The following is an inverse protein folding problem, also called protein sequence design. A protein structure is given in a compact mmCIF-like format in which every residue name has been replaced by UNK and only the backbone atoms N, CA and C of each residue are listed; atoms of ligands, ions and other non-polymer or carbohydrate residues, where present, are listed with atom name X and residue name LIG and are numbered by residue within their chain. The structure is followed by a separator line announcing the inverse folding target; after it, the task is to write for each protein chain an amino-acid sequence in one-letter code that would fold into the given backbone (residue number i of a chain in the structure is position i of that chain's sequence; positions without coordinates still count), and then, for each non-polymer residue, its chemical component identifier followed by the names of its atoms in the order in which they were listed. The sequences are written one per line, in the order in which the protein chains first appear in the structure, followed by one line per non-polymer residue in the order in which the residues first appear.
data_IF_164032102076
#
_entry.id   IF_164032102076
#
_cell.length_a   1.000
_cell.length_b   1.000
_cell.length_c   1.000
_cell.angle_alpha   90.00
_cell.angle_beta   90.00
_cell.angle_gamma   90.00
#
_symmetry.space_group_name_H-M   'P 1'
#
loop_
_entity.id
_entity.type
_entity.pdbx_description
1 polymer ?
#
# COMPACT_ATOMS: atom_id res chain seq x y z
N UNK A 1 -7.18 -19.92 14.44
CA UNK A 1 -8.61 -19.61 15.22
C UNK A 1 -8.82 -18.29 14.61
N UNK A 2 -10.76 -18.63 14.38
CA UNK A 2 -11.34 -17.65 13.74
C UNK A 2 -11.27 -16.46 14.81
N UNK A 3 -11.65 -15.18 14.64
CA UNK A 3 -11.94 -13.90 15.43
C UNK A 3 -13.51 -13.57 15.04
N UNK A 4 -13.76 -12.94 15.99
CA UNK A 4 -15.56 -12.50 16.03
C UNK A 4 -15.37 -11.31 16.12
N UNK A 5 -15.54 -9.75 15.26
CA UNK A 5 -15.46 -8.79 15.38
C UNK A 5 -16.76 -8.34 15.23
N UNK A 6 -17.15 -7.78 16.64
CA UNK A 6 -18.78 -7.35 16.34
C UNK A 6 -19.50 -8.47 16.09
N UNK A 7 -20.11 -8.37 14.89
CA UNK A 7 -21.31 -9.34 14.41
C UNK A 7 -20.45 -10.40 13.09
N UNK A 8 -19.73 -9.82 12.80
CA UNK A 8 -18.54 -10.41 11.77
C UNK A 8 -17.68 -11.57 12.16
N UNK A 9 -17.52 -12.59 11.69
CA UNK A 9 -16.68 -13.76 12.12
C UNK A 9 -15.97 -13.92 10.63
N UNK A 10 -14.11 -13.27 11.64
CA UNK A 10 -13.44 -13.82 10.49
C UNK A 10 -12.58 -15.24 10.31
N UNK A 11 -12.54 -15.59 9.63
CA UNK A 11 -12.66 -17.40 9.61
C UNK A 11 -10.84 -17.68 9.26
N UNK A 12 -10.50 -18.50 9.77
CA UNK A 12 -9.10 -19.07 10.29
C UNK A 12 -8.42 -18.65 9.06
N UNK A 13 -8.84 -19.55 7.27
CA UNK A 13 -8.41 -19.51 6.74
C UNK A 13 -8.06 -18.34 5.99
N UNK A 14 -8.19 -17.17 6.04
CA UNK A 14 -8.84 -16.10 5.64
C UNK A 14 -7.25 -15.14 6.83
N UNK A 15 -7.30 -15.13 7.77
CA UNK A 15 -6.25 -14.87 8.40
C UNK A 15 -4.78 -15.77 8.12
N UNK A 16 -5.05 -16.64 7.67
CA UNK A 16 -3.74 -17.73 7.72
C UNK A 16 -3.22 -17.08 5.71
N UNK A 17 -4.15 -16.59 4.95
CA UNK A 17 -3.99 -16.25 4.14
C UNK A 17 -3.38 -14.90 3.62
N UNK A 18 -3.80 -13.70 5.05
CA UNK A 18 -3.70 -12.56 4.85
C UNK A 18 -1.90 -12.87 5.59
N UNK A 19 -1.72 -13.53 6.22
CA UNK A 19 -0.51 -13.53 6.55
C UNK A 19 0.79 -13.97 5.50
N UNK A 20 0.19 -15.47 4.70
CA UNK A 20 1.10 -16.07 3.78
C UNK A 20 1.57 -14.39 2.75
N UNK A 21 0.49 -13.59 2.52
CA UNK A 21 0.78 -12.36 1.55
C UNK A 21 1.97 -11.27 2.44
N UNK A 22 1.56 -11.17 3.90
CA UNK A 22 2.61 -10.52 4.81
C UNK A 22 3.95 -11.05 5.21
N UNK A 23 4.08 -12.35 4.74
CA UNK A 23 5.47 -13.11 4.99
C UNK A 23 6.37 -12.04 4.60
N UNK A 24 6.88 -12.11 3.85
CA UNK A 24 7.76 -11.71 2.78
C UNK A 24 8.38 -10.22 3.76
N UNK A 25 7.44 -9.30 4.09
CA UNK A 25 7.03 -8.20 4.47
C UNK A 25 7.80 -8.28 5.90
N UNK A 26 6.85 -9.10 6.72
CA UNK A 26 7.57 -9.21 8.02
C UNK A 26 8.88 -9.96 7.95
N UNK A 27 9.40 -10.60 7.19
CA UNK A 27 10.66 -11.99 7.32
C UNK A 27 11.90 -10.34 6.49
N UNK A 28 11.43 -8.92 5.85
CA UNK A 28 12.46 -8.16 5.69
C UNK A 28 12.80 -7.49 6.91
N UNK A 29 11.85 -7.06 7.90
CA UNK A 29 11.57 -6.32 9.42
C UNK A 29 12.49 -7.60 10.34
N UNK A 30 12.45 -8.70 9.94
CA UNK A 30 12.96 -9.75 11.18
C UNK A 30 14.26 -10.36 10.52
N UNK A 31 15.13 -10.02 9.93
CA UNK A 31 16.18 -10.88 9.30
C UNK A 31 17.28 -11.42 10.43
N UNK A 32 16.97 -12.79 9.88
CA UNK A 32 17.75 -13.69 10.94
C UNK A 32 17.12 -14.30 12.11
N UNK A 33 15.58 -13.96 11.92
CA UNK A 33 15.33 -14.82 13.35
C UNK A 33 14.40 -16.54 12.60
N UNK A 34 13.96 -17.13 13.36
CA UNK A 34 13.75 -18.76 13.14
C UNK A 34 12.02 -18.06 11.85
N UNK A 35 12.12 -18.91 11.29
CA UNK A 35 10.70 -19.15 10.46
C UNK A 35 9.42 -19.42 10.92
N UNK A 36 9.27 -20.03 12.04
CA UNK A 36 8.50 -20.17 12.99
C UNK A 36 7.98 -19.26 13.40
N UNK A 37 9.14 -18.20 13.91
CA UNK A 37 8.93 -16.54 14.86
C UNK A 37 8.40 -15.95 14.29
N UNK A 38 8.93 -15.77 12.29
CA UNK A 38 8.13 -14.92 11.40
C UNK A 38 7.13 -14.97 11.00
N UNK A 39 6.58 -16.90 11.04
CA UNK A 39 5.27 -17.03 10.76
C UNK A 39 4.35 -16.93 11.84
N UNK A 40 4.59 -16.73 12.95
CA UNK A 40 4.10 -15.96 14.55
C UNK A 40 3.86 -14.58 14.06
N UNK A 41 4.64 -14.14 13.93
CA UNK A 41 4.90 -12.43 13.60
C UNK A 41 3.64 -11.95 12.47
N UNK A 42 3.90 -12.77 11.25
CA UNK A 42 2.86 -12.63 10.31
C UNK A 42 1.55 -13.07 10.14
N UNK A 43 1.17 -14.00 11.35
CA UNK A 43 -0.15 -14.42 11.81
C UNK A 43 -0.80 -13.44 12.53
N UNK A 44 0.21 -12.53 13.63
CA UNK A 44 -0.56 -11.64 14.31
C UNK A 44 -0.65 -10.29 13.56
N UNK A 45 0.26 -10.08 12.99
CA UNK A 45 -0.17 -8.67 12.26
C UNK A 45 -1.11 -8.99 11.23
N UNK A 46 -1.40 -10.30 10.68
CA UNK A 46 -2.58 -10.64 9.56
C UNK A 46 -4.02 -9.87 10.65
N UNK A 47 -4.08 -10.90 12.22
CA UNK A 47 -5.32 -10.51 12.22
C UNK A 47 -5.28 -9.25 13.20
N UNK A 48 -4.76 -8.66 13.70
CA UNK A 48 -4.55 -7.13 13.56
C UNK A 48 -4.91 -6.14 12.65
N UNK A 49 -4.96 -6.44 11.48
CA UNK A 49 -4.96 -5.65 9.61
C UNK A 49 -6.13 -6.40 9.82
N UNK A 50 -6.67 -7.59 9.83
CA UNK A 50 -8.17 -8.03 9.78
C UNK A 50 -9.20 -7.39 10.63
N UNK A 51 -9.00 -7.41 11.41
CA UNK A 51 -9.59 -6.90 12.50
C UNK A 51 -10.04 -5.12 12.41
N UNK A 52 -8.95 -4.46 11.89
CA UNK A 52 -8.94 -3.07 11.54
C UNK A 52 -9.95 -2.97 10.23
N UNK A 53 -9.69 -3.60 9.17
CA UNK A 53 -10.54 -3.41 8.53
C UNK A 53 -11.88 -3.77 8.14
N UNK A 54 -12.01 -4.85 9.29
CA UNK A 54 -13.49 -4.87 9.65
C UNK A 54 -14.11 -3.95 10.37
N UNK A 55 -13.78 -3.52 11.49
CA UNK A 55 -14.20 -2.30 12.18
C UNK A 55 -13.94 -1.13 10.86
N UNK A 56 -13.35 0.04 10.29
CA UNK A 56 -13.49 0.66 9.74
C UNK A 56 -14.31 0.26 8.43
N UNK A 57 -14.59 -1.15 7.79
CA UNK A 57 -15.52 -1.31 7.18
C UNK A 57 -16.54 -1.08 7.57
N UNK A 58 -17.27 -1.66 8.78
CA UNK A 58 -18.09 -1.27 9.65
C UNK A 58 -18.59 -0.15 9.76
N UNK A 59 -17.59 1.19 10.42
CA UNK A 59 -18.06 2.55 10.56
C UNK A 59 -17.87 3.16 9.54
N UNK A 60 -17.44 3.14 8.11
CA UNK A 60 -17.71 3.41 6.91
C UNK A 60 -19.03 3.08 5.85
N UNK A 61 -20.08 2.00 6.84
CA UNK A 61 -21.05 1.32 6.46
C UNK A 61 -22.24 1.97 7.30
N UNK A 62 -21.52 2.56 8.12
CA UNK A 62 -22.38 2.92 9.44
C UNK A 62 -22.65 4.41 9.55
N UNK A 63 -21.83 5.34 8.76
CA UNK A 63 -21.78 6.60 8.31
C UNK A 63 -22.43 6.90 7.10
N UNK A 64 -22.43 6.27 6.26
CA UNK A 64 -23.32 6.17 5.11
C UNK A 64 -22.86 7.02 4.06
N UNK A 65 -21.50 7.30 3.78
CA UNK A 65 -21.37 8.39 2.54
C UNK A 65 -21.58 8.42 1.49
N UNK A 66 -22.38 9.52 0.82
CA UNK A 66 -23.01 10.07 -0.36
C UNK A 66 -21.74 10.22 -1.25
N UNK A 67 -21.03 8.85 -1.84
CA UNK A 67 -20.45 8.54 -2.75
C UNK A 67 -20.89 9.40 -4.49
N UNK A 68 -19.85 10.43 -5.12
CA UNK A 68 -20.79 10.62 -6.38
C UNK A 68 -20.66 9.53 -7.27
N UNK A 69 -21.50 8.92 -8.06
CA UNK A 69 -21.53 8.30 -8.96
C UNK A 69 -20.10 8.43 -10.35
N UNK A 70 -20.31 9.40 -10.52
CA UNK A 70 -18.62 10.22 -11.21
C UNK A 70 -17.48 9.41 -10.82
N UNK A 71 -17.49 9.38 -9.84
CA UNK A 71 -16.27 9.17 -8.99
C UNK A 71 -15.94 7.94 -8.69
N UNK A 72 -17.23 7.14 -8.71
CA UNK A 72 -17.12 5.60 -8.84
C UNK A 72 -16.49 5.52 -10.26
N UNK A 73 -17.39 5.89 -11.28
CA UNK A 73 -17.19 5.80 -12.91
C UNK A 73 -15.76 5.83 -12.56
N UNK A 74 -14.89 6.76 -12.14
CA UNK A 74 -13.46 7.16 -12.42
C UNK A 74 -12.65 6.29 -12.11
N UNK A 75 -13.14 5.16 -10.67
CA UNK A 75 -12.48 4.23 -10.23
C UNK A 75 -12.43 3.16 -10.82
N UNK A 76 -13.57 2.78 -11.32
CA UNK A 76 -13.84 1.80 -12.21
C UNK A 76 -12.77 1.81 -14.05
N UNK A 77 -12.60 2.92 -14.85
CA UNK A 77 -11.80 3.14 -15.26
C UNK A 77 -10.33 3.24 -14.97
N UNK A 78 -10.09 3.78 -14.05
CA UNK A 78 -8.47 3.80 -13.59
C UNK A 78 -8.16 1.97 -13.09
N UNK A 79 -9.14 1.47 -12.70
CA UNK A 79 -8.86 -0.37 -12.59
C UNK A 79 -8.55 -0.84 -13.92
N UNK A 80 -9.55 -0.49 -14.70
CA UNK A 80 -9.28 -1.46 -15.57
C UNK A 80 -8.48 -0.47 -16.82
N UNK A 81 -7.55 0.08 -16.69
CA UNK A 81 -6.85 1.11 -17.43
C UNK A 81 -5.33 -0.09 -16.64
N UNK A 82 -5.16 0.16 -15.39
CA UNK A 82 -3.85 -0.78 -14.70
C UNK A 82 -3.72 -2.10 -14.82
N UNK A 83 -5.35 -2.69 -15.24
CA UNK A 83 -5.31 -4.09 -14.97
C UNK A 83 -5.66 -4.76 -16.66
N UNK A 84 -5.52 -3.96 -17.69
CA UNK A 84 -5.44 -4.30 -19.30
C UNK A 84 -6.37 -4.40 -19.74
N UNK A 85 -7.88 -3.30 -19.16
CA UNK A 85 -9.02 -3.21 -20.16
C UNK A 85 -9.96 -3.94 -19.47
N UNK A 86 -11.03 -4.04 -20.64
CA UNK A 86 -12.65 -4.59 -20.40
C UNK A 86 -12.45 -6.52 -20.18
N UNK A 87 -11.24 -6.98 -20.12
CA UNK A 87 -10.96 -8.51 -20.55
C UNK A 87 -10.06 -8.48 -19.37
N UNK A 88 -9.51 -7.52 -18.73
CA UNK A 88 -9.46 -8.02 -17.27
C UNK A 88 -9.60 -8.52 -15.66
N UNK A 89 -11.21 -8.45 -16.01
CA UNK A 89 -12.03 -8.78 -14.77
C UNK A 89 -12.21 -10.15 -15.60
N UNK A 90 -12.30 -11.17 -16.36
CA UNK A 90 -12.19 -12.04 -17.01
C UNK A 90 -10.87 -13.12 -16.80
N UNK A 91 -10.30 -12.16 -17.02
CA UNK A 91 -9.03 -12.94 -16.64
C UNK A 91 -7.84 -12.63 -15.43
N UNK A 92 -8.02 -11.78 -15.09
CA UNK A 92 -8.06 -11.06 -13.67
C UNK A 92 -8.76 -12.30 -12.63
N UNK A 93 -8.54 -13.36 -12.51
CA UNK A 93 -9.01 -14.35 -10.88
C UNK A 93 -8.52 -14.00 -9.65
N UNK A 94 -9.50 -12.75 -9.48
CA UNK A 94 -9.33 -11.52 -8.64
C UNK A 94 -10.75 -12.48 -8.28
N UNK A 95 -10.33 -12.41 -6.31
CA UNK A 95 -10.80 -13.67 -5.51
C UNK A 95 -12.39 -12.55 -5.19
N UNK A 96 -12.57 -11.19 -5.50
CA UNK A 96 -13.30 -10.71 -4.85
C UNK A 96 -14.15 -9.85 -6.03
N UNK A 97 -13.68 -9.77 -7.39
CA UNK A 97 -13.85 -9.15 -8.30
C UNK A 97 -14.40 -10.40 -9.51
N UNK A 98 -15.74 -11.01 -9.45
CA UNK A 98 -16.21 -11.72 -10.90
C UNK A 98 -16.87 -11.20 -11.68
N UNK A 99 -17.51 -10.07 -11.52
CA UNK A 99 -18.34 -8.87 -12.87
C UNK A 99 -17.72 -7.82 -12.74
N UNK A 100 -18.63 -6.80 -13.19
CA UNK A 100 -18.82 -5.61 -13.27
C UNK A 100 -19.07 -4.90 -11.88
N UNK A 101 -20.19 -5.80 -11.29
CA UNK A 101 -21.20 -5.04 -10.56
C UNK A 101 -20.44 -5.46 -8.79
N UNK A 102 -19.93 -6.89 -8.89
CA UNK A 102 -19.02 -6.84 -8.16
C UNK A 102 -17.39 -5.79 -8.00
N UNK A 103 -16.83 -5.60 -9.46
CA UNK A 103 -15.86 -4.35 -9.34
C UNK A 103 -16.09 -2.42 -8.63
N UNK A 104 -17.78 -2.32 -9.10
CA UNK A 104 -18.52 -1.28 -8.60
C UNK A 104 -18.42 -1.22 -7.13
N UNK A 105 -19.23 -2.28 -6.51
CA UNK A 105 -19.39 -2.79 -5.01
C UNK A 105 -17.99 -2.13 -4.36
N UNK A 106 -16.75 -3.04 -4.99
CA UNK A 106 -15.72 -2.66 -4.01
C UNK A 106 -14.95 -1.42 -4.66
N UNK A 107 -14.56 -0.62 -5.65
CA UNK A 107 -14.61 1.12 -5.44
C UNK A 107 -15.86 1.55 -4.80
N UNK A 108 -16.97 1.26 -4.82
CA UNK A 108 -17.41 2.01 -3.58
C UNK A 108 -17.30 1.81 -2.42
N UNK A 109 -17.19 0.31 -1.77
CA UNK A 109 -16.33 0.38 -0.52
C UNK A 109 -15.31 1.02 -0.45
N UNK A 110 -14.24 1.02 -1.42
CA UNK A 110 -13.02 1.67 -1.28
C UNK A 110 -13.43 3.08 -0.90
N UNK A 111 -13.98 3.75 -1.78
CA UNK A 111 -14.15 5.33 -1.91
C UNK A 111 -14.63 5.82 -0.25
N UNK A 112 -15.76 4.88 0.22
CA UNK A 112 -16.20 5.18 1.64
C UNK A 112 -15.56 5.04 2.59
N UNK A 113 -14.43 4.13 2.28
CA UNK A 113 -13.21 4.14 3.64
C UNK A 113 -12.17 5.06 3.61
N UNK A 114 -11.93 5.73 1.97
CA UNK A 114 -10.72 6.92 1.88
C UNK A 114 -11.64 7.70 2.52
N UNK A 115 -12.73 8.15 2.43
CA UNK A 115 -13.77 9.90 3.12
C UNK A 115 -13.68 9.35 5.00
N UNK A 116 -13.62 8.00 5.28
CA UNK A 116 -13.51 7.87 6.46
C UNK A 116 -12.47 8.13 7.11
N UNK A 117 -10.84 8.19 6.48
CA UNK A 117 -10.08 7.80 6.73
C UNK A 117 -9.28 9.62 6.36
N UNK A 118 -10.17 10.24 5.46
CA UNK A 118 -9.51 12.05 5.27
C UNK A 118 -10.25 12.16 6.68
N UNK A 119 -11.25 12.02 6.71
CA UNK A 119 -12.38 12.72 8.00
C UNK A 119 -11.48 12.32 9.24
N UNK A 120 -11.35 11.23 9.06
CA UNK A 120 -10.63 11.13 10.95
C UNK A 120 -8.88 11.05 10.98
N UNK A 121 -8.62 11.47 9.89
CA UNK A 121 -7.09 11.92 9.50
C UNK A 121 -7.07 13.32 9.12
N UNK A 122 -8.39 14.21 9.41
CA UNK A 122 -8.44 15.88 9.02
C UNK A 122 -7.32 16.45 10.55
N UNK A 123 -6.72 17.30 10.10
CA UNK A 123 -6.18 17.68 11.15
C UNK A 123 -5.05 19.19 10.73
N UNK A 124 -4.97 19.98 11.42
CA UNK A 124 -4.74 21.58 11.48
C UNK A 124 -3.35 21.17 10.39
N UNK A 125 -3.38 21.87 9.23
CA UNK A 125 -2.06 22.49 8.51
C UNK A 125 -0.77 22.81 9.70
N UNK A 126 0.29 22.19 9.47
CA UNK A 126 1.34 22.27 10.72
C UNK A 126 1.93 23.92 10.45
N UNK A 127 1.90 24.71 11.24
CA UNK A 127 2.64 25.83 11.16
C UNK A 127 3.99 26.33 10.66
N UNK A 128 4.35 27.25 9.75
CA UNK A 128 5.78 27.39 9.49
C UNK A 128 6.77 27.13 10.72
N UNK A 129 6.78 27.65 12.13
CA UNK A 129 7.05 27.40 12.95
C UNK A 129 7.50 25.67 13.52
N UNK A 130 5.99 25.11 13.19
CA UNK A 130 6.39 23.63 13.87
C UNK A 130 7.49 22.81 12.51
N UNK A 131 6.73 23.91 11.13
CA UNK A 131 7.64 22.70 10.18
C UNK A 131 9.06 22.98 10.28
N UNK A 132 9.55 24.34 10.60
CA UNK A 132 11.11 25.00 10.69
C UNK A 132 11.81 23.75 12.17
N UNK A 133 10.87 23.91 13.59
CA UNK A 133 11.33 23.13 14.41
C UNK A 133 11.41 21.64 14.21
N UNK A 134 10.46 21.03 13.34
CA UNK A 134 10.78 19.57 12.79
C UNK A 134 12.22 19.61 11.97
N UNK A 135 12.23 20.33 10.73
CA UNK A 135 13.44 20.19 10.50
C UNK A 135 14.94 20.54 10.80
N UNK A 136 14.76 22.02 11.77
CA UNK A 136 15.91 21.39 12.73
C UNK A 136 16.62 20.67 13.72
N UNK A 137 15.33 19.75 14.34
CA UNK A 137 15.64 18.79 15.13
C UNK A 137 15.73 17.18 14.34
N UNK A 138 16.02 17.23 12.75
CA UNK A 138 15.86 16.18 12.32
C UNK A 138 16.96 16.42 10.79
N UNK A 139 17.93 17.00 10.57
CA UNK A 139 18.92 17.15 9.84
C UNK A 139 19.06 15.69 9.35
N UNK A 140 19.38 14.73 9.75
CA UNK A 140 19.48 13.45 9.19
C UNK A 140 18.12 12.77 8.46
N UNK A 141 16.99 13.58 8.11
CA UNK A 141 16.00 13.37 6.94
C UNK A 141 15.91 14.09 5.70
N UNK A 142 17.18 15.10 6.23
CA UNK A 142 17.19 16.28 5.06
C UNK A 142 18.21 16.85 4.52
N UNK A 143 19.40 15.63 4.91
CA UNK A 143 20.84 15.54 4.21
C UNK A 143 20.80 14.90 2.68
N UNK A 144 20.79 15.64 1.94
CA UNK A 144 21.10 14.67 0.56
C UNK A 144 22.87 14.49 0.21
N UNK A 145 22.96 13.32 -0.05
CA UNK A 145 24.24 13.25 -0.78
C UNK A 145 25.15 14.46 -1.87
N UNK A 146 26.17 14.20 -1.46
CA UNK A 146 27.08 15.49 -2.03
C UNK A 146 27.18 15.36 -3.48
N UNK A 147 26.63 16.37 -4.16
CA UNK A 147 26.17 16.47 -5.34
C UNK A 147 27.63 16.89 -5.97
N UNK A 148 28.38 16.89 -6.77
CA UNK A 148 29.41 16.90 -7.12
C UNK A 148 29.28 17.33 -8.57
N UNK A 149 30.05 18.20 -9.66
CA UNK A 149 29.51 18.72 -10.30
C UNK A 149 31.37 18.15 -11.13
N UNK A 150 30.94 17.38 -12.55
CA UNK A 150 32.10 16.90 -13.37
C UNK A 150 31.96 17.07 -14.23
N UNK A 151 33.30 17.47 -15.13
CA UNK A 151 33.21 17.84 -16.45
C UNK A 151 34.21 16.41 -17.20
N UNK A 152 33.60 15.73 -17.85
CA UNK A 152 33.64 14.34 -18.54
C UNK A 152 34.49 14.66 -20.19
N UNK A 153 35.80 14.50 -20.67
CA UNK A 153 36.25 14.50 -21.72
C UNK A 153 36.68 12.90 -22.31
N UNK A 154 35.56 13.18 -22.86
CA UNK A 154 35.62 11.05 -23.75
C UNK A 154 36.43 11.04 -24.81
N UNK A 155 37.48 10.76 -24.87
CA UNK A 155 38.18 10.40 -26.11
C UNK A 155 38.31 8.94 -26.74
N UNK A 156 37.65 8.96 -27.62
CA UNK A 156 38.29 7.61 -28.50
C UNK A 156 39.12 6.65 -28.27
N UNK A 157 39.08 5.54 -27.98
CA UNK A 157 40.30 4.47 -28.52
C UNK A 157 40.21 3.97 -29.61
N UNK A 158 40.91 3.37 -30.38
CA UNK A 158 41.32 3.23 -31.77
C UNK A 158 41.75 1.80 -31.59
N UNK A 159 42.12 0.99 -30.47
CA UNK A 159 42.46 0.28 -31.01
C UNK A 159 42.31 -0.51 -28.59
N UNK A 160 41.94 -1.76 -28.77
CA UNK A 160 41.71 -2.09 -27.42
C UNK A 160 42.75 -2.32 -26.73
N UNK A 161 44.22 -2.08 -27.00
CA UNK A 161 45.37 -1.40 -26.37
C UNK A 161 45.62 -0.62 -25.89
N UNK A 162 44.93 0.32 -26.31
CA UNK A 162 45.22 1.73 -26.55
C UNK A 162 43.91 1.90 -25.01
N UNK A 163 42.51 1.29 -25.10
CA UNK A 163 41.68 1.38 -24.31
C UNK A 163 42.19 0.95 -22.49
N UNK A 164 43.07 -0.34 -22.85
CA UNK A 164 44.14 -0.77 -21.50
C UNK A 164 44.21 0.30 -20.75
N UNK A 165 45.16 0.88 -21.48
CA UNK A 165 46.40 1.53 -21.39
C UNK A 165 45.82 3.17 -21.06
N UNK A 166 44.45 3.80 -20.87
CA UNK A 166 44.06 5.28 -20.22
C UNK A 166 43.21 4.96 -19.21
#
# INVERSE_FOLDING_TARGET
MAIKVNDQVIPSWAIERQAQSLYEQVARGMQGKPQEVIQLAAIDLAKERMIDQSLMAQESNRRKYQIDPEEVNKGMKRWMRENGGKKAIEKAKHPAIKDRDDLRREILAQLRYNRLLEEESSCDIPTEEEAREYYDNRPDLFTSEEMVSASHILKKASSDEEFENA
#
